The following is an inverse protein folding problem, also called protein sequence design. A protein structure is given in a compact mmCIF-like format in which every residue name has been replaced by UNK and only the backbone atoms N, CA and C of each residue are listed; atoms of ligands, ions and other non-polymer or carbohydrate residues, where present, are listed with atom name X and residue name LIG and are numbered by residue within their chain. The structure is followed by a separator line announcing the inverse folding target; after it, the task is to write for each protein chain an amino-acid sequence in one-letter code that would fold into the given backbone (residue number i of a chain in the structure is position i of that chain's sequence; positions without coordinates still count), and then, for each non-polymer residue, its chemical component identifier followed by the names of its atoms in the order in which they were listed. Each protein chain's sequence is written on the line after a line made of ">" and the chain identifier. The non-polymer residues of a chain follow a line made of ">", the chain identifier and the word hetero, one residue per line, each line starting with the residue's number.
data_IF_859647485080
#
_entry.id   IF_859647485080
#
_cell.length_a   1.000
_cell.length_b   1.000
_cell.length_c   1.000
_cell.angle_alpha   90.00
_cell.angle_beta   90.00
_cell.angle_gamma   90.00
#
_symmetry.space_group_name_H-M   'P 1'
#
loop_
_entity.id
_entity.type
_entity.pdbx_description
1 polymer ?
#
# COMPACT_ATOMS: atom_id res chain seq x y z
N UNK A 1 -21.38 12.78 16.41
CA UNK A 1 -21.85 13.05 14.48
C UNK A 1 -21.11 12.86 13.78
N UNK A 2 -20.20 12.58 13.81
CA UNK A 2 -19.16 12.11 12.26
C UNK A 2 -19.03 10.45 12.67
N UNK A 3 -20.69 9.46 12.74
CA UNK A 3 -20.91 8.12 12.44
C UNK A 3 -21.49 8.36 10.68
N UNK A 4 -20.57 8.33 9.70
CA UNK A 4 -21.34 8.28 8.72
C UNK A 4 -20.15 8.49 7.15
N UNK A 5 -18.84 8.48 7.40
CA UNK A 5 -17.61 9.24 6.41
C UNK A 5 -17.70 7.51 5.75
N UNK A 6 -18.33 7.39 4.84
CA UNK A 6 -18.21 6.31 4.66
C UNK A 6 -16.66 5.98 3.01
N UNK A 7 -15.78 4.82 2.73
CA UNK A 7 -15.10 5.07 2.09
C UNK A 7 -15.29 5.94 0.88
N UNK A 8 -17.04 5.55 0.23
CA UNK A 8 -17.69 6.28 -0.99
C UNK A 8 -16.90 8.43 -0.87
N UNK A 9 -17.13 8.73 0.12
CA UNK A 9 -17.20 9.79 0.58
C UNK A 9 -15.94 10.38 -0.11
N UNK A 10 -14.97 10.00 0.34
CA UNK A 10 -13.17 10.47 -0.37
C UNK A 10 -12.88 9.92 -1.51
N UNK A 11 -13.38 8.81 -1.95
CA UNK A 11 -13.51 8.10 -3.32
C UNK A 11 -14.18 9.19 -4.18
N UNK A 12 -15.57 9.83 -3.66
CA UNK A 12 -15.63 10.55 -4.81
C UNK A 12 -15.20 11.88 -5.25
N UNK A 13 -14.99 12.47 -3.66
CA UNK A 13 -13.86 13.56 -4.17
C UNK A 13 -13.19 13.65 -4.66
N UNK A 14 -12.05 12.68 -4.36
CA UNK A 14 -10.89 12.11 -5.35
C UNK A 14 -11.40 11.71 -7.04
N UNK A 15 -12.35 11.68 -7.34
CA UNK A 15 -12.76 11.33 -8.61
C UNK A 15 -12.86 12.39 -9.13
N UNK A 16 -13.86 13.25 -8.34
CA UNK A 16 -14.33 14.48 -9.00
C UNK A 16 -13.17 15.62 -9.29
N UNK A 17 -11.66 15.67 -8.08
CA UNK A 17 -10.71 16.11 -7.80
C UNK A 17 -10.29 14.99 -9.45
N UNK A 18 -9.90 14.22 -10.04
CA UNK A 18 -9.94 13.76 -11.40
C UNK A 18 -10.24 14.31 -12.33
N UNK A 19 -11.89 14.31 -12.22
CA UNK A 19 -12.21 14.70 -13.94
C UNK A 19 -12.10 16.66 -13.58
N UNK A 20 -12.00 17.01 -12.79
CA UNK A 20 -11.63 18.67 -12.69
C UNK A 20 -9.90 18.94 -13.21
N UNK A 21 -9.16 17.71 -13.28
CA UNK A 21 -8.20 18.09 -13.77
C UNK A 21 -7.76 17.89 -15.42
N UNK A 22 -8.56 16.72 -15.56
CA UNK A 22 -8.96 16.09 -17.10
C UNK A 22 -9.58 17.23 -17.87
N UNK A 23 -10.55 17.81 -17.63
CA UNK A 23 -11.48 19.19 -17.65
C UNK A 23 -10.00 20.39 -17.91
N UNK A 24 -9.69 20.25 -16.68
CA UNK A 24 -8.33 21.43 -17.27
C UNK A 24 -7.58 21.25 -17.89
N UNK A 25 -7.06 20.04 -18.59
CA UNK A 25 -6.33 19.74 -19.89
C UNK A 25 -7.27 20.30 -21.28
N UNK A 26 -8.38 20.60 -21.22
CA UNK A 26 -9.00 20.97 -22.22
C UNK A 26 -9.26 22.32 -22.21
N UNK A 27 -9.28 23.33 -20.90
CA UNK A 27 -9.27 24.87 -20.68
C UNK A 27 -8.43 25.23 -19.89
N UNK A 28 -7.36 24.79 -20.39
CA UNK A 28 -5.75 25.60 -19.65
C UNK A 28 -5.98 26.65 -19.27
N UNK A 29 -6.52 28.29 -19.27
CA UNK A 29 -6.63 29.10 -18.72
C UNK A 29 -7.41 29.32 -17.96
N UNK A 30 -8.40 28.62 -17.45
CA UNK A 30 -9.19 28.62 -16.20
C UNK A 30 -8.50 28.49 -14.84
N UNK A 31 -8.08 29.50 -14.23
CA UNK A 31 -7.68 28.83 -13.12
C UNK A 31 -8.47 28.85 -11.82
N UNK A 32 -9.76 29.29 -11.86
CA UNK A 32 -11.01 28.53 -11.36
C UNK A 32 -10.98 27.05 -11.18
N UNK A 33 -10.81 26.07 -12.15
CA UNK A 33 -10.90 25.00 -12.32
C UNK A 33 -9.89 24.18 -11.54
N UNK A 34 -8.11 24.93 -11.45
CA UNK A 34 -7.29 24.30 -10.87
C UNK A 34 -7.53 24.77 -8.98
N UNK A 35 -7.90 25.59 -9.11
CA UNK A 35 -8.35 25.63 -7.75
C UNK A 35 -9.38 25.19 -7.07
N UNK A 36 -10.79 24.49 -8.09
CA UNK A 36 -12.18 23.63 -7.62
C UNK A 36 -11.30 22.70 -7.39
N UNK A 37 -10.27 21.66 -8.71
CA UNK A 37 -10.02 20.36 -8.40
C UNK A 37 -8.82 20.61 -6.93
N UNK A 38 -8.10 21.74 -6.57
CA UNK A 38 -7.59 21.41 -5.11
C UNK A 38 -8.20 21.23 -3.91
N UNK A 39 -9.67 22.12 -4.04
CA UNK A 39 -10.44 22.12 -3.09
C UNK A 39 -10.77 20.94 -2.56
N UNK A 40 -11.53 20.27 -4.06
CA UNK A 40 -12.11 18.94 -3.97
C UNK A 40 -10.67 17.98 -3.24
N UNK A 41 -9.57 17.85 -3.72
CA UNK A 41 -8.86 17.41 -3.18
C UNK A 41 -8.34 17.25 -1.76
N UNK A 42 -8.35 18.36 -1.12
CA UNK A 42 -8.61 18.65 -0.06
C UNK A 42 -9.33 18.48 0.67
N UNK A 43 -10.73 18.50 0.51
CA UNK A 43 -11.97 18.19 1.06
C UNK A 43 -12.06 16.55 1.35
N UNK A 44 -11.46 15.74 0.26
CA UNK A 44 -11.14 14.35 0.01
C UNK A 44 -9.98 14.27 1.28
N UNK A 45 -8.74 14.78 1.27
CA UNK A 45 -8.21 14.53 2.51
C UNK A 45 -8.84 14.48 3.65
N UNK A 46 -9.37 15.43 3.88
CA UNK A 46 -10.16 15.91 5.11
C UNK A 46 -10.78 14.80 5.80
N UNK A 47 -12.02 14.51 4.51
CA UNK A 47 -12.82 13.02 4.96
C UNK A 47 -12.09 11.52 4.87
N UNK A 48 -11.10 11.80 4.66
CA UNK A 48 -9.89 10.17 4.59
C UNK A 48 -9.83 10.60 6.00
N UNK A 49 -8.95 11.51 6.44
CA UNK A 49 -8.25 11.27 7.85
C UNK A 49 -9.41 11.18 8.82
N UNK A 50 -10.77 11.88 8.44
CA UNK A 50 -11.97 11.02 9.54
C UNK A 50 -12.31 10.04 9.43
N UNK A 51 -12.22 9.69 8.57
CA UNK A 51 -12.30 8.12 8.29
C UNK A 51 -11.11 6.86 8.94
N UNK A 52 -10.18 7.31 8.99
CA UNK A 52 -9.13 6.88 9.03
C UNK A 52 -9.08 6.95 11.11
N UNK A 53 -9.82 8.27 11.40
CA UNK A 53 -9.53 8.44 12.69
C UNK A 53 -10.90 7.74 13.36
N UNK A 54 -11.99 7.32 12.41
CA UNK A 54 -13.42 6.93 13.02
C UNK A 54 -12.81 5.25 13.14
N UNK A 55 -12.49 4.79 12.26
CA UNK A 55 -11.95 3.34 12.48
C UNK A 55 -11.08 3.21 13.10
N UNK A 56 -9.88 3.61 13.78
CA UNK A 56 -9.35 3.78 14.29
C UNK A 56 -9.25 4.04 15.86
N UNK A 57 -10.07 4.89 16.18
CA UNK A 57 -9.91 5.20 17.62
C UNK A 57 -11.66 5.01 18.46
N UNK A 58 -12.40 4.60 17.33
CA UNK A 58 -14.10 4.17 17.61
C UNK A 58 -14.59 2.82 17.69
N UNK A 59 -14.23 2.08 17.11
CA UNK A 59 -14.21 1.19 16.83
C UNK A 59 -12.96 0.05 17.30
N UNK A 60 -12.27 0.29 18.27
CA UNK A 60 -11.18 -0.34 18.56
C UNK A 60 -10.69 -1.81 17.91
N UNK A 61 -10.87 -1.48 16.23
CA UNK A 61 -10.01 -2.14 15.39
C UNK A 61 -8.79 -2.05 15.26
N UNK A 62 -8.28 -3.06 15.08
CA UNK A 62 -6.71 -3.52 14.97
C UNK A 62 -6.57 -2.55 13.55
N UNK A 63 -6.70 -1.62 13.41
CA UNK A 63 -6.79 -1.40 11.65
C UNK A 63 -5.30 -1.18 11.52
N UNK A 64 -4.26 -1.15 11.64
CA UNK A 64 -3.18 -1.99 11.22
C UNK A 64 -2.88 -2.97 11.18
N UNK A 65 -3.96 -3.79 12.09
CA UNK A 65 -3.62 -5.47 12.01
C UNK A 65 -3.81 -5.62 10.68
N UNK A 66 -4.68 -4.88 9.37
CA UNK A 66 -5.67 -5.11 8.40
C UNK A 66 -4.56 -4.80 7.01
N UNK A 67 -4.70 -5.50 6.08
CA UNK A 67 -3.82 -5.12 4.68
C UNK A 67 -4.76 -4.18 4.26
N UNK A 68 -6.29 -4.07 4.28
CA UNK A 68 -6.69 -2.85 3.56
C UNK A 68 -6.32 -1.51 5.01
N UNK A 69 -6.20 -1.15 6.00
CA UNK A 69 -5.60 0.05 6.71
C UNK A 69 -4.40 0.64 6.15
N UNK A 70 -3.36 -0.26 5.64
CA UNK A 70 -2.03 -0.31 5.57
C UNK A 70 -2.41 0.50 3.72
N UNK A 71 -3.07 0.14 2.84
CA UNK A 71 -3.77 0.65 1.71
C UNK A 71 -4.17 2.33 1.77
N UNK A 72 -5.38 2.11 2.86
CA UNK A 72 -5.80 3.71 3.11
C UNK A 72 -4.88 4.50 3.33
N UNK A 73 -3.82 4.18 4.43
CA UNK A 73 -2.70 4.93 4.86
C UNK A 73 -1.97 5.43 3.78
N UNK A 74 -1.90 4.38 3.04
CA UNK A 74 -0.89 4.97 1.52
C UNK A 74 -1.79 5.59 0.55
N UNK A 75 -2.76 5.56 0.39
CA UNK A 75 -3.32 6.37 -0.14
C UNK A 75 -3.35 7.77 0.16
N UNK A 76 -3.86 7.66 1.49
CA UNK A 76 -3.32 9.55 1.88
C UNK A 76 -2.36 10.17 2.09
N UNK A 77 -1.35 9.19 1.96
CA UNK A 77 0.44 9.55 2.26
C UNK A 77 0.39 10.10 0.78
N UNK A 78 -0.06 9.32 -0.48
CA UNK A 78 0.29 9.97 -1.67
C UNK A 78 -0.56 10.91 -1.98
N UNK A 79 -1.97 11.35 -1.83
CA UNK A 79 -2.93 12.69 -1.49
C UNK A 79 -1.76 13.63 -0.91
N UNK A 80 -1.35 13.73 0.46
CA UNK A 80 -0.27 14.93 1.00
C UNK A 80 0.50 15.01 0.42
N UNK A 81 1.13 14.32 -0.59
CA UNK A 81 2.60 14.91 -1.21
C UNK A 81 1.97 15.37 -2.51
N UNK A 82 0.55 14.89 -3.03
CA UNK A 82 -0.14 15.87 -3.98
C UNK A 82 -0.18 17.12 -3.90
N UNK A 83 -0.92 17.12 -2.59
CA UNK A 83 -1.29 18.31 -2.23
C UNK A 83 -0.05 19.73 -2.13
N UNK A 84 0.87 18.75 -1.28
CA UNK A 84 2.24 19.46 -1.46
C UNK A 84 3.18 20.13 -2.29
N UNK A 85 3.12 19.19 -3.60
CA UNK A 85 3.60 19.21 -4.79
C UNK A 85 2.64 20.56 -5.69
N UNK A 86 1.34 20.21 -5.51
CA UNK A 86 0.12 21.80 -6.08
C UNK A 86 0.57 22.77 -5.19
N UNK A 87 0.85 22.68 -3.94
CA UNK A 87 0.97 24.26 -3.50
C UNK A 87 2.44 24.77 -3.91
N UNK A 88 3.46 23.93 -3.54
CA UNK A 88 5.09 23.92 -4.32
C UNK A 88 4.81 24.71 -5.76
N UNK A 89 4.54 24.15 -6.75
CA UNK A 89 4.52 23.63 -8.59
C UNK A 89 2.54 23.96 -8.77
N UNK A 90 2.16 25.37 -8.75
CA UNK A 90 1.07 25.89 -8.75
C UNK A 90 0.42 25.49 -10.56
N UNK A 91 1.31 25.60 -11.58
CA UNK A 91 0.94 25.41 -12.69
C UNK A 91 1.10 23.78 -13.19
N UNK A 92 2.19 23.09 -12.45
CA UNK A 92 1.99 21.60 -12.77
C UNK A 92 0.83 20.82 -12.63
N UNK A 93 0.26 20.16 -12.93
CA UNK A 93 -0.77 19.01 -13.04
C UNK A 93 -0.68 17.57 -12.60
N UNK A 94 0.39 17.53 -11.39
CA UNK A 94 0.29 16.35 -10.42
C UNK A 94 -0.72 15.78 -10.27
N UNK A 95 -1.81 15.99 -9.58
CA UNK A 95 -3.17 15.10 -9.77
C UNK A 95 -3.42 14.75 -10.74
N UNK A 96 -3.26 14.89 -11.90
CA UNK A 96 -3.44 13.58 -13.46
C UNK A 96 -3.04 12.73 -13.10
N UNK A 97 -1.29 12.51 -12.76
CA UNK A 97 -0.73 11.38 -12.25
C UNK A 97 -0.60 10.62 -11.02
N UNK A 98 -1.26 11.59 -10.26
CA UNK A 98 -1.35 11.02 -8.63
C UNK A 98 -2.67 10.13 -8.40
N UNK A 99 -3.61 10.88 -8.44
CA UNK A 99 -5.23 10.77 -7.88
C UNK A 99 -5.72 9.28 -8.88
N UNK A 100 -5.35 9.31 -9.71
CA UNK A 100 -5.57 7.78 -10.25
C UNK A 100 -5.09 6.23 -9.64
N UNK A 101 -3.60 6.73 -9.19
CA UNK A 101 -2.69 5.98 -8.39
C UNK A 101 -3.60 6.08 -6.90
N UNK A 102 -3.95 6.91 -6.23
CA UNK A 102 -4.66 6.73 -5.03
C UNK A 102 -6.30 6.05 -4.94
N UNK A 103 -6.98 6.84 -6.31
CA UNK A 103 -8.45 6.00 -6.65
C UNK A 103 -8.03 4.21 -6.96
N UNK A 104 -6.72 3.86 -7.26
CA UNK A 104 -6.32 2.75 -7.45
C UNK A 104 -6.52 2.37 -5.98
N UNK A 105 -5.67 2.57 -5.24
CA UNK A 105 -5.49 2.01 -3.70
C UNK A 105 -6.52 1.87 -3.04
N UNK A 106 -7.36 3.06 -3.21
CA UNK A 106 -8.78 2.84 -2.27
C UNK A 106 -9.06 1.75 -2.61
N UNK A 107 -9.21 1.78 -4.45
CA UNK A 107 -10.08 0.50 -4.89
C UNK A 107 -9.54 -0.75 -4.53
N UNK A 108 -8.31 -1.31 -4.43
CA UNK A 108 -7.48 -2.05 -3.84
C UNK A 108 -7.76 -2.52 -2.43
N UNK A 109 -7.73 -1.35 -1.30
CA UNK A 109 -8.07 -1.46 0.08
C UNK A 109 -9.69 -1.90 0.36
N UNK A 110 -10.28 -1.82 -0.83
CA UNK A 110 -12.27 -2.46 -0.87
C UNK A 110 -11.89 -3.61 -1.15
N UNK A 111 -11.01 -4.61 -1.89
CA UNK A 111 -10.96 -5.55 -2.39
C UNK A 111 -10.33 -6.90 -1.80
N UNK A 112 -9.53 -5.60 -0.25
CA UNK A 112 -8.96 -6.94 0.58
C UNK A 112 -9.90 -7.14 1.22
N UNK A 113 -9.28 -8.70 1.52
CA UNK A 113 -10.50 -9.16 2.62
C UNK A 113 -9.87 -8.77 3.78
N UNK A 114 -10.53 -8.84 5.04
CA UNK A 114 -10.17 -8.35 6.85
C UNK A 114 -9.34 -9.51 7.26
N UNK A 115 -8.34 -9.65 6.41
CA UNK A 115 -6.94 -10.80 6.89
C UNK A 115 -6.46 -10.16 7.89
N UNK A 116 -6.90 -10.15 8.94
CA UNK A 116 -5.93 -10.02 10.76
C UNK A 116 -4.51 -10.69 10.86
N UNK A 117 -3.81 -9.69 10.65
CA UNK A 117 -2.43 -10.49 10.96
C UNK A 117 -2.46 -10.70 12.63
N UNK A 118 -2.44 -11.71 13.39
CA UNK A 118 -2.06 -12.66 14.44
C UNK A 118 -1.27 -11.75 15.32
N UNK A 119 -1.76 -10.93 16.10
CA UNK A 119 -1.19 -9.94 17.39
C UNK A 119 -0.78 -10.89 18.56
N UNK A 120 0.90 -11.09 17.91
CA UNK A 120 1.83 -11.61 19.30
C UNK A 120 2.64 -10.77 19.90
N UNK A 121 2.49 -10.02 21.21
CA UNK A 121 2.79 -8.88 21.73
C UNK A 121 4.05 -8.87 22.03
N UNK A 122 4.96 -9.77 21.13
CA UNK A 122 6.26 -9.35 21.69
C UNK A 122 7.34 -8.59 20.67
N UNK A 123 6.57 -8.65 19.70
CA UNK A 123 7.61 -8.30 18.55
C UNK A 123 6.54 -7.05 17.86
N UNK A 124 6.04 -5.97 18.95
CA UNK A 124 4.89 -4.99 17.91
C UNK A 124 5.67 -3.82 17.68
N UNK A 125 7.09 -3.32 18.41
CA UNK A 125 7.83 -2.38 17.57
C UNK A 125 8.49 -2.98 16.28
N UNK A 126 8.67 -4.35 15.81
CA UNK A 126 9.75 -4.86 15.17
C UNK A 126 8.63 -4.82 13.50
N UNK A 127 7.34 -5.50 13.85
CA UNK A 127 6.74 -5.38 13.17
C UNK A 127 5.91 -3.97 12.66
N UNK A 128 5.97 -2.85 13.31
CA UNK A 128 5.42 -1.50 12.97
C UNK A 128 6.56 -1.11 12.13
N UNK A 129 7.74 -1.18 12.80
CA UNK A 129 8.81 -0.89 11.89
C UNK A 129 9.26 -1.55 10.31
N UNK A 130 9.06 -2.48 9.89
CA UNK A 130 8.79 -3.19 8.90
C UNK A 130 7.70 -2.45 8.00
N UNK A 131 6.62 -2.71 8.54
CA UNK A 131 4.90 -2.47 7.76
C UNK A 131 5.59 -0.57 7.82
N UNK A 132 6.16 -0.27 8.42
CA UNK A 132 6.46 1.64 7.77
C UNK A 132 7.31 1.42 6.88
N UNK A 133 8.59 0.55 7.04
CA UNK A 133 9.54 0.87 6.06
C UNK A 133 8.83 0.42 4.33
N UNK A 134 8.33 -0.76 4.46
CA UNK A 134 7.44 -1.20 3.65
C UNK A 134 6.49 -0.10 2.76
N UNK A 135 5.49 0.74 3.87
CA UNK A 135 4.62 1.91 3.48
C UNK A 135 5.38 2.72 2.61
N UNK A 136 6.62 3.37 3.34
CA UNK A 136 7.45 3.88 2.79
C UNK A 136 8.21 4.20 1.41
N UNK A 137 8.64 2.82 1.23
CA UNK A 137 8.98 2.15 -0.12
C UNK A 137 7.86 2.37 -0.86
N UNK A 138 6.91 1.84 -0.69
CA UNK A 138 5.46 1.82 -1.90
C UNK A 138 5.56 3.49 -2.14
N UNK A 139 5.30 4.22 -0.83
CA UNK A 139 5.14 5.47 -1.40
C UNK A 139 6.16 6.37 -1.85
N UNK A 140 7.19 6.09 -1.92
CA UNK A 140 8.55 6.50 -3.29
C UNK A 140 8.69 5.85 -4.01
N UNK A 141 8.41 4.81 -4.22
CA UNK A 141 8.19 3.82 -5.81
C UNK A 141 7.07 4.09 -6.51
N UNK A 142 5.67 4.75 -5.75
CA UNK A 142 4.94 5.13 -7.01
C UNK A 142 5.61 6.54 -7.45
N UNK A 143 5.76 7.87 -6.43
CA UNK A 143 6.15 8.83 -6.44
C UNK A 143 7.17 9.04 -7.83
N UNK A 144 8.58 7.72 -7.88
CA UNK A 144 9.14 7.36 -8.90
C UNK A 144 8.80 7.01 -10.25
N UNK A 145 7.15 6.29 -10.00
CA UNK A 145 6.49 6.07 -11.32
C UNK A 145 5.95 7.11 -11.72
N UNK A 146 5.10 7.92 -10.89
CA UNK A 146 4.62 9.07 -11.03
C UNK A 146 5.82 10.00 -12.13
N UNK A 147 6.78 10.34 -11.45
CA UNK A 147 7.64 11.51 -11.95
C UNK A 147 8.54 11.07 -13.09
N UNK A 148 8.78 9.58 -13.20
CA UNK A 148 8.87 8.50 -14.61
C UNK A 148 8.00 8.74 -15.51
N UNK A 149 6.50 8.47 -15.87
CA UNK A 149 5.83 8.63 -16.54
C UNK A 149 6.00 10.14 -17.11
N UNK A 150 5.53 10.97 -16.09
CA UNK A 150 5.64 12.41 -16.80
C UNK A 150 6.78 12.67 -16.98
N UNK A 151 8.51 12.11 -17.13
CA UNK A 151 9.65 12.27 -17.93
C UNK A 151 9.53 11.79 -19.46
N UNK A 152 8.65 10.82 -19.22
CA UNK A 152 8.81 10.17 -20.89
C UNK A 152 7.44 10.99 -21.50
N UNK A 153 6.54 11.41 -20.87
CA UNK A 153 5.86 12.30 -21.43
C UNK A 153 6.18 13.86 -22.47
N UNK A 154 6.80 14.37 -21.51
CA UNK A 154 7.41 15.43 -21.65
C UNK A 154 9.06 15.21 -22.58
N UNK A 155 9.74 14.34 -22.49
CA UNK A 155 10.48 13.76 -23.48
C UNK A 155 9.81 13.59 -24.92
N UNK A 156 9.19 12.83 -24.65
CA UNK A 156 7.92 12.36 -26.34
C UNK A 156 7.44 13.71 -26.66
N UNK A 157 6.55 14.55 -25.96
CA UNK A 157 6.42 16.20 -26.06
C UNK A 157 7.64 17.08 -26.88
N UNK A 158 8.77 16.80 -26.38
CA UNK A 158 9.92 17.67 -27.05
C UNK A 158 10.11 17.34 -28.56
N UNK A 159 10.39 15.82 -28.47
CA UNK A 159 10.89 15.33 -29.84
C UNK A 159 9.30 15.26 -30.85
N UNK A 160 8.12 15.94 -30.74
CA UNK A 160 7.05 16.19 -31.15
C UNK A 160 7.33 17.84 -31.50
N UNK A 161 7.27 17.84 -32.97
CA UNK A 161 7.60 19.58 -33.51
C UNK A 161 5.91 19.89 -33.07
N UNK A 162 5.42 19.64 -32.93
CA UNK A 162 3.52 20.34 -32.44
C UNK A 162 3.85 20.97 -30.64
N UNK A 163 4.49 22.14 -30.99
CA UNK A 163 4.46 22.98 -29.49
C UNK A 163 3.03 22.57 -28.74
N UNK A 164 1.88 22.57 -29.63
CA UNK A 164 0.13 23.10 -28.07
C UNK A 164 0.66 22.16 -27.44
N UNK A 165 1.19 22.21 -26.08
CA UNK A 165 0.94 21.70 -24.91
C UNK A 165 -0.38 22.12 -24.14
N UNK A 166 -1.56 20.92 -24.13
CA UNK A 166 -2.28 20.71 -23.19
C UNK A 166 -1.71 20.28 -21.72
N UNK A 167 -0.94 20.26 -21.62
CA UNK A 167 -0.33 19.51 -20.01
C UNK A 167 0.88 20.61 -19.63
N UNK A 168 0.75 21.27 -18.42
CA UNK A 168 2.06 21.77 -17.68
C UNK A 168 2.44 21.02 -16.80
N UNK A 169 3.78 20.86 -17.48
CA UNK A 169 4.53 19.84 -16.62
C UNK A 169 5.93 20.63 -16.02
N UNK A 170 6.05 19.89 -14.94
CA UNK A 170 7.97 20.25 -14.76
C UNK A 170 9.48 20.18 -15.31
N UNK A 171 10.08 20.67 -15.12
CA UNK A 171 11.10 20.73 -15.85
C UNK A 171 11.92 19.53 -16.37
N UNK A 172 12.47 19.06 -17.59
CA UNK A 172 13.09 17.83 -17.97
C UNK A 172 13.92 17.41 -16.67
N UNK A 173 14.84 18.45 -16.06
CA UNK A 173 15.88 18.36 -15.38
C UNK A 173 15.01 18.02 -13.65
N UNK A 174 14.62 18.66 -13.49
CA UNK A 174 13.47 18.35 -11.95
C UNK A 174 12.92 16.92 -12.09
N UNK A 175 12.41 16.50 -13.10
CA UNK A 175 11.51 15.17 -13.36
C UNK A 175 12.97 14.06 -13.32
N UNK A 176 13.75 14.39 -13.32
CA UNK A 176 15.05 13.13 -13.86
C UNK A 176 16.03 13.10 -12.54
N UNK A 177 16.05 14.55 -11.68
CA UNK A 177 16.43 14.67 -10.66
C UNK A 177 15.37 13.80 -9.47
N UNK A 178 14.05 14.23 -9.49
CA UNK A 178 13.28 13.85 -8.69
C UNK A 178 12.89 11.99 -9.08
N UNK A 179 12.98 11.44 -10.28
CA UNK A 179 12.88 10.29 -10.48
C UNK A 179 14.92 9.22 -9.75
N UNK A 180 15.69 10.13 -10.47
CA UNK A 180 17.17 9.50 -9.71
C UNK A 180 16.51 9.25 -7.77
N UNK A 181 16.35 10.42 -7.62
CA UNK A 181 16.02 10.37 -5.80
C UNK A 181 15.34 9.42 -5.54
N UNK A 182 14.09 8.92 -5.85
CA UNK A 182 13.24 8.15 -5.58
C UNK A 182 14.04 6.63 -5.56
N UNK A 183 14.68 6.63 -7.18
CA UNK A 183 15.01 5.14 -6.68
C UNK A 183 16.10 5.28 -6.01
N UNK A 184 16.94 5.88 -5.67
CA UNK A 184 17.71 5.43 -4.40
C UNK A 184 17.24 5.20 -3.20
N UNK A 185 15.83 6.06 -2.93
CA UNK A 185 15.87 5.78 -1.70
C UNK A 185 14.53 4.94 -1.30
N UNK A 186 13.99 4.51 -2.69
CA UNK A 186 12.93 2.99 -2.91
C UNK A 186 13.77 2.14 -2.10
N UNK A 187 14.86 1.91 -2.88
CA UNK A 187 16.26 0.95 -3.05
C UNK A 187 16.32 0.89 -1.27
N UNK A 188 17.01 1.92 -0.81
CA UNK A 188 17.04 1.91 0.40
C UNK A 188 16.26 1.21 1.73
N UNK A 189 15.20 1.94 1.60
CA UNK A 189 13.72 1.45 2.40
C UNK A 189 13.41 -0.04 1.77
N UNK A 190 13.50 -0.52 0.94
CA UNK A 190 13.09 -1.63 0.81
C UNK A 190 14.03 -2.74 1.33
N UNK A 191 15.24 -2.13 1.63
CA UNK A 191 16.64 -3.19 1.79
C UNK A 191 16.28 -3.19 3.81
N UNK A 192 15.66 -1.44 3.89
CA UNK A 192 15.19 -2.01 5.24
C UNK A 192 13.84 -3.04 5.89
N UNK A 193 13.33 -2.86 4.92
CA UNK A 193 11.67 -3.61 4.57
C UNK A 193 11.99 -5.10 4.25
N UNK A 194 12.66 -5.54 3.73
CA UNK A 194 13.37 -6.66 3.47
C UNK A 194 13.79 -7.16 4.80
N UNK A 195 15.16 -6.56 5.66
CA UNK A 195 15.73 -6.52 6.75
C UNK A 195 15.29 -7.63 7.80
N UNK A 196 13.80 -6.74 8.01
CA UNK A 196 13.52 -6.60 9.02
C UNK A 196 12.58 -7.61 8.86
N UNK A 197 11.82 -7.76 7.64
CA UNK A 197 11.02 -9.09 7.61
C UNK A 197 11.36 -10.34 7.67
N UNK A 198 12.99 -10.52 7.54
CA UNK A 198 13.47 -11.51 7.75
C UNK A 198 13.97 -11.46 9.27
N UNK A 199 14.16 -10.32 9.99
CA UNK A 199 14.88 -10.60 11.29
C UNK A 199 12.94 -11.10 11.86
N UNK A 200 11.77 -10.73 11.29
CA UNK A 200 10.65 -10.81 12.08
C UNK A 200 10.71 -12.84 11.93
N UNK A 201 10.99 -13.04 11.00
CA UNK A 201 10.91 -14.93 10.21
C UNK A 201 11.60 -15.29 11.53
N UNK A 202 12.75 -15.11 11.59
CA UNK A 202 13.64 -15.80 12.47
C UNK A 202 13.90 -15.51 13.77
N UNK A 203 13.25 -14.43 14.26
CA UNK A 203 13.52 -14.16 15.67
C UNK A 203 11.98 -14.34 16.43
N UNK A 204 11.13 -13.96 15.57
CA UNK A 204 9.68 -13.97 16.22
C UNK A 204 9.05 -15.40 16.57
N UNK A 205 9.56 -15.95 16.08
CA UNK A 205 8.86 -17.69 15.85
C UNK A 205 7.68 -17.70 14.99
N UNK A 206 7.63 -16.84 13.60
CA UNK A 206 6.99 -16.84 12.66
C UNK A 206 7.16 -18.12 11.66
N UNK A 207 7.56 -19.07 12.21
CA UNK A 207 7.33 -20.68 12.28
C UNK A 207 5.74 -20.52 12.07
N UNK A 208 4.91 -20.05 10.87
CA UNK A 208 3.54 -20.28 10.92
C UNK A 208 3.28 -22.13 10.99
N UNK A 209 2.17 -22.53 11.98
CA UNK A 209 1.52 -23.53 12.50
C UNK A 209 1.23 -24.63 10.92
N UNK A 210 2.28 -24.27 10.19
CA UNK A 210 1.56 -24.58 8.64
C UNK A 210 3.01 -25.25 8.62
N UNK A 211 2.59 -26.66 8.75
CA UNK A 211 4.05 -27.76 8.23
C UNK A 211 4.33 -27.82 6.77
N UNK A 212 3.68 -27.17 6.22
CA UNK A 212 4.55 -26.74 4.85
C UNK A 212 5.19 -25.95 4.50
N UNK A 213 6.72 -26.04 4.21
CA UNK A 213 7.51 -25.13 3.69
C UNK A 213 7.01 -25.03 2.59
N UNK A 214 5.62 -23.63 2.74
CA UNK A 214 5.60 -22.90 1.22
C UNK A 214 6.39 -21.50 1.39
N UNK A 215 7.23 -21.91 0.18
CA UNK A 215 7.74 -20.76 -0.33
C UNK A 215 7.41 -19.57 -0.21
N UNK A 216 7.78 -18.65 0.79
CA UNK A 216 6.63 -17.19 1.27
C UNK A 216 7.37 -16.16 -0.83
N UNK A 217 6.33 -16.72 -1.52
CA UNK A 217 6.60 -15.91 -2.62
C UNK A 217 6.56 -14.27 -2.52
N UNK A 218 5.85 -13.71 -1.59
CA UNK A 218 5.76 -12.23 -1.54
C UNK A 218 7.70 -11.69 -0.78
N UNK A 219 8.04 -12.58 0.21
CA UNK A 219 9.08 -12.69 0.34
C UNK A 219 10.85 -12.70 -0.50
N UNK A 220 10.27 -13.99 -1.37
CA UNK A 220 11.11 -14.15 -2.55
C UNK A 220 11.11 -12.99 -3.88
N UNK A 221 9.99 -12.62 -3.65
CA UNK A 221 9.20 -11.30 -4.73
C UNK A 221 9.90 -9.94 -4.16
N UNK A 222 9.57 -9.81 -2.92
CA UNK A 222 10.56 -8.50 -2.26
C UNK A 222 11.93 -8.48 -2.41
N UNK A 223 12.63 -9.48 -2.24
CA UNK A 223 14.09 -10.11 -2.14
C UNK A 223 14.90 -9.68 -3.53
N UNK A 224 13.97 -10.43 -4.55
CA UNK A 224 14.55 -10.04 -6.09
C UNK A 224 14.64 -9.03 -6.49
N UNK A 225 13.09 -8.49 -6.01
CA UNK A 225 13.23 -6.30 -6.67
C UNK A 225 14.53 -6.15 -6.26
N UNK A 226 14.59 -6.26 -4.84
CA UNK A 226 15.86 -5.49 -3.81
C UNK A 226 17.11 -5.61 -4.87
N UNK A 227 17.34 -6.94 -4.97
CA UNK A 227 18.59 -7.48 -6.03
C UNK A 227 18.31 -6.85 -7.24
N UNK A 228 17.50 -6.82 -8.01
CA UNK A 228 16.86 -5.99 -9.04
C UNK A 228 17.26 -4.71 -9.24
N UNK A 229 16.33 -4.21 -8.27
CA UNK A 229 17.06 -2.50 -7.92
C UNK A 229 18.29 -1.62 -7.65
N UNK A 230 18.83 -2.36 -6.77
CA UNK A 230 20.86 -2.65 -6.10
C UNK A 230 21.39 -2.47 -7.68
N UNK A 231 20.99 -3.67 -8.46
CA UNK A 231 22.19 -4.44 -9.52
C UNK A 231 21.46 -3.06 -10.65
N UNK A 232 20.55 -3.00 -10.96
CA UNK A 232 20.12 -1.78 -12.25
C UNK A 232 20.78 -0.21 -11.97
N UNK A 233 20.77 -0.15 -10.39
CA UNK A 233 21.51 1.38 -10.12
C UNK A 233 23.00 1.50 -10.27
N UNK A 234 23.89 0.08 -9.85
CA UNK A 234 25.39 0.53 -10.32
C UNK A 234 25.64 0.14 -11.68
N UNK A 235 24.57 -0.41 -12.56
CA UNK A 235 24.63 -0.77 -14.00
C UNK A 235 24.12 0.97 -14.97
N UNK A 236 23.15 1.71 -14.00
CA UNK A 236 22.68 2.78 -14.46
C UNK A 236 24.09 3.89 -14.06
N UNK A 237 24.55 3.57 -13.67
CA UNK A 237 25.85 4.66 -12.93
C UNK A 237 26.50 4.76 -13.13
N UNK A 238 27.47 3.34 -13.99
CA UNK A 238 28.21 2.75 -14.74
C UNK A 238 28.33 3.37 -15.96
N UNK A 239 27.06 3.59 -16.95
CA UNK A 239 26.72 3.79 -17.76
C UNK A 239 26.93 4.92 -18.63
N UNK A 240 27.38 6.24 -17.38
CA UNK A 240 27.86 7.94 -17.99
C UNK A 240 25.94 8.51 -17.99
N UNK A 241 26.40 9.60 -18.17
CA UNK A 241 25.09 10.80 -17.78
C UNK A 241 24.29 10.43 -19.48
N UNK A 242 24.30 10.48 -20.11
CA UNK A 242 23.04 11.08 -21.67
C UNK A 242 22.15 9.80 -21.64
N UNK A 243 22.31 8.65 -20.90
CA UNK A 243 21.41 7.58 -21.20
C UNK A 243 20.73 7.60 -19.28
N UNK A 244 21.24 7.92 -18.82
CA UNK A 244 20.97 7.58 -16.82
C UNK A 244 19.89 8.04 -16.56
N UNK A 245 19.31 9.45 -17.36
CA UNK A 245 18.04 9.83 -16.97
C UNK A 245 16.69 9.14 -17.64
N UNK A 246 17.24 8.36 -18.30
CA UNK A 246 16.31 7.53 -19.28
C UNK A 246 15.62 6.23 -18.37
N UNK A 247 17.15 5.55 -18.15
CA UNK A 247 17.28 4.07 -17.40
C UNK A 247 16.23 4.73 -16.21
N UNK A 248 17.10 5.78 -15.08
CA UNK A 248 16.59 5.93 -14.13
C UNK A 248 14.65 6.24 -14.38
N UNK A 249 13.92 6.54 -15.10
CA UNK A 249 12.46 6.42 -15.18
C UNK A 249 12.10 5.48 -15.40
N UNK A 250 12.97 4.70 -16.23
CA UNK A 250 12.54 3.31 -16.96
C UNK A 250 12.77 2.21 -15.51
N UNK A 251 13.60 2.32 -14.83
CA UNK A 251 13.76 1.50 -13.95
C UNK A 251 12.88 2.05 -12.76
N UNK A 252 12.43 3.30 -12.57
CA UNK A 252 11.27 3.45 -11.74
C UNK A 252 10.06 2.91 -11.55
N UNK A 253 9.20 2.92 -13.08
CA UNK A 253 8.59 2.25 -13.78
C UNK A 253 8.37 0.86 -14.01
N UNK A 254 9.20 0.20 -13.73
CA UNK A 254 9.75 -1.67 -13.47
C UNK A 254 9.81 -1.86 -12.16
N UNK A 255 10.42 -0.92 -11.28
CA UNK A 255 9.89 -1.12 -9.41
C UNK A 255 8.60 -0.85 -9.35
N UNK A 256 7.60 -0.10 -9.49
CA UNK A 256 6.86 0.44 -9.30
C UNK A 256 5.94 -0.54 -9.35
N UNK A 257 5.73 -1.18 -10.86
CA UNK A 257 5.12 -2.56 -11.20
C UNK A 257 5.24 -3.52 -10.58
N UNK A 258 6.17 -3.94 -10.41
CA UNK A 258 6.56 -5.19 -9.44
C UNK A 258 6.12 -4.87 -8.26
N UNK A 259 6.15 -3.89 -7.78
CA UNK A 259 5.78 -4.05 -6.00
C UNK A 259 4.13 -3.82 -6.22
N UNK A 260 3.71 -3.27 -7.00
CA UNK A 260 2.28 -2.96 -7.31
C UNK A 260 1.43 -4.84 -7.29
N UNK A 261 2.05 -5.78 -7.95
CA UNK A 261 1.88 -7.22 -8.52
C UNK A 261 2.33 -7.79 -6.89
N UNK A 262 3.34 -7.67 -6.42
CA UNK A 262 3.62 -8.03 -5.04
C UNK A 262 2.33 -7.34 -3.96
N UNK A 263 2.09 -6.07 -4.19
CA UNK A 263 1.19 -6.04 -3.01
C UNK A 263 -0.22 -6.77 -3.47
N UNK A 264 -0.16 -6.83 -4.65
CA UNK A 264 -1.69 -7.83 -5.41
C UNK A 264 -1.73 -9.01 -4.74
N UNK A 265 -0.45 -10.05 -4.61
CA UNK A 265 -0.09 -10.92 -4.08
C UNK A 265 -0.53 -10.93 -2.65
N UNK A 266 -0.27 -10.03 -2.02
CA UNK A 266 0.45 -10.05 -0.39
C UNK A 266 -1.39 -9.98 -0.22
N UNK A 267 -2.42 -8.79 -0.76
CA UNK A 267 -3.48 -8.93 -0.29
C UNK A 267 -4.33 -10.19 -0.73
N UNK A 268 -4.59 -10.64 -2.06
CA UNK A 268 -5.13 -12.03 -2.36
C UNK A 268 -5.26 -12.56 -1.34
N UNK A 269 -6.42 -13.30 -0.14
CA UNK A 269 -6.76 -14.03 0.71
C UNK A 269 -6.23 -15.72 0.15
N UNK A 270 -5.03 -15.99 0.84
CA UNK A 270 -5.51 -17.57 -0.09
C UNK A 270 -6.42 -18.47 0.70
N UNK A 271 -7.31 -17.84 -0.52
CA UNK A 271 -9.07 -18.89 -0.46
C UNK A 271 -8.42 -19.90 -0.81
N UNK A 272 -9.22 -21.06 -0.05
CA UNK A 272 -9.12 -22.37 0.20
C UNK A 272 -8.88 -23.07 -1.07
N UNK A 273 -9.01 -22.04 -2.32
CA UNK A 273 -9.16 -23.05 -3.51
C UNK A 273 -7.43 -23.64 -3.95
N UNK A 274 -6.72 -23.31 -3.12
CA UNK A 274 -4.94 -23.87 -3.31
C UNK A 274 -4.98 -24.97 -2.06
N UNK A 275 -6.11 -25.18 -1.22
CA UNK A 275 -6.16 -26.46 -0.77
C UNK A 275 -6.44 -27.66 -1.50
N UNK A 276 -7.22 -27.51 -2.56
CA UNK A 276 -7.57 -28.70 -3.41
C UNK A 276 -5.89 -29.49 -3.90
N UNK A 277 -5.19 -28.80 -4.57
CA UNK A 277 -3.86 -29.19 -4.55
C UNK A 277 -3.23 -30.16 -3.78
N UNK A 278 -3.48 -29.43 -2.31
CA UNK A 278 -2.87 -30.39 -1.08
C UNK A 278 -3.41 -31.88 -1.00
N UNK A 279 -3.64 -32.54 -1.24
CA UNK A 279 -4.16 -33.93 -0.81
C UNK A 279 -3.50 -34.16 0.48
N UNK A 280 -4.03 -33.41 0.97
CA UNK A 280 -4.36 -33.49 2.42
C UNK A 280 -5.54 -34.69 3.30
N UNK A 281 -5.83 -35.42 3.37
CA UNK A 281 -7.18 -36.34 3.93
C UNK A 281 -7.94 -35.75 4.74
N UNK A 282 -8.77 -35.17 4.70
CA UNK A 282 -9.44 -34.99 5.40
C UNK A 282 -9.63 -35.64 6.93
N UNK A 283 -8.93 -35.12 8.11
CA UNK A 283 -9.12 -35.83 9.29
C UNK A 283 -10.73 -35.73 9.60
N UNK A 284 -11.36 -36.92 9.71
CA UNK A 284 -12.79 -36.51 10.36
C UNK A 284 -12.84 -36.22 11.59
N UNK A 285 -13.35 -34.76 11.91
CA UNK A 285 -13.62 -34.61 13.19
C UNK A 285 -14.38 -35.41 13.71
N UNK A 286 -14.30 -36.14 14.23
CA UNK A 286 -14.81 -37.54 15.17
C UNK A 286 -15.53 -36.62 16.14
N UNK A 287 -16.60 -35.63 16.27
CA UNK A 287 -17.37 -35.29 17.35
C UNK A 287 -17.83 -37.04 18.19
N UNK A 288 -16.96 -37.38 18.45
CA UNK A 288 -17.63 -38.42 19.38
C UNK A 288 -17.80 -37.68 20.72
N UNK A 289 -19.17 -37.52 20.75
CA UNK A 289 -20.08 -36.99 22.24
C UNK A 289 -19.83 -38.37 22.74
N UNK A 290 -18.60 -38.09 23.32
CA UNK A 290 -18.83 -38.96 25.15
C UNK A 290 -19.56 -38.57 25.66
N UNK A 291 -21.26 -39.07 26.01
CA UNK A 291 -22.14 -38.79 26.68
C UNK A 291 -21.39 -39.31 28.49
N UNK A 292 -20.76 -38.77 28.85
CA UNK A 292 -20.32 -39.37 30.17
C UNK A 292 -21.42 -39.45 30.89
N UNK A 293 -21.94 -40.64 31.45
CA UNK A 293 -23.62 -40.21 32.61
C UNK A 293 -22.19 -39.69 34.09
N UNK A 294 -23.33 -38.29 34.40
CA UNK A 294 -22.99 -37.60 35.28
C UNK A 294 -23.28 -38.75 36.44
N UNK A 295 -22.15 -39.21 37.18
CA UNK A 295 -22.38 -40.13 38.57
C UNK A 295 -22.47 -39.03 39.80
N UNK A 296 -23.64 -38.69 40.01
CA UNK A 296 -23.57 -37.62 41.47
C UNK A 296 -22.74 -38.71 42.42
N UNK A 297 -22.13 -37.98 43.20
CA UNK A 297 -21.80 -37.87 44.50
C UNK A 297 -22.33 -37.84 45.46
N UNK A 298 -23.18 -39.23 46.08
CA UNK A 298 -23.49 -39.86 46.78
C UNK A 298 -22.93 -38.71 48.32
N UNK A 299 -23.85 -37.62 48.62
CA UNK A 299 -23.64 -37.03 50.26
C UNK A 299 -24.30 -37.93 50.91
N UNK A 300 -23.55 -38.16 52.14
CA UNK A 300 -24.11 -38.70 53.43
C UNK A 300 -25.52 -37.63 53.87
N UNK A 301 -26.26 -38.61 54.52
CA UNK A 301 -27.43 -37.56 55.22
C UNK A 301 -26.65 -36.71 56.40
N UNK A 302 -27.25 -35.57 56.81
CA UNK A 302 -27.08 -35.12 57.87
C UNK A 302 -27.27 -35.77 59.26
N UNK A 303 -26.49 -35.89 60.03
CA UNK A 303 -26.54 -36.18 61.87
C UNK A 303 -27.25 -35.52 62.26
N UNK A 304 -28.10 -36.12 62.62
CA UNK A 304 -29.58 -35.48 63.80
C UNK A 304 -29.03 -36.18 64.93
N UNK A 305 -27.78 -35.79 65.73
CA UNK A 305 -28.16 -35.55 67.14
C UNK A 305 -27.77 -34.81 67.65
N UNK A 306 -27.81 -33.69 68.81
CA UNK A 306 -27.45 -33.79 69.75
C UNK A 306 -27.70 -32.25 70.32
N UNK A 307 -29.22 -32.02 70.57
CA UNK A 307 -29.04 -31.89 72.38
C UNK A 307 -28.93 -30.49 72.87
#
# INVERSE_FOLDING_TARGET
>A
MLKGVEVVCFLASYALALILELVRLRYQNRRSLAACAFVATLVGAVAHVAFLYQHNLLQNNHFFANASGWLYVLALLVVLVEIYLSLVYKRAQFGLFLLPLVIGLIALGLCAGSATFTETTTFKFARAFHGIALLFTALVSFLGFATGVMYFWQRRRMKSKNARSFLALPSLEWLSKSSRFSANISAVALGFGVASGYYLKLFAGFQARTGAQSVDLVAVGATTLLVFAVASRILIERRGSRDACRADAFHNLICAVVLAVLLLFAIIPQSGHLRILSNEPDVPTTNAEIGAPLIEPNLPPPDETAG
#
